data_IF_130340151089
#
_entry.id   IF_130340151089
#
_cell.length_a   1.000
_cell.length_b   1.000
_cell.length_c   1.000
_cell.angle_alpha   90.00
_cell.angle_beta   90.00
_cell.angle_gamma   90.00
#
_symmetry.space_group_name_H-M   'P 1'
#
loop_
_entity.id
_entity.type
_entity.pdbx_description
1 polymer ?
#
# COMPACT_ATOMS: atom_id res chain seq x y z
N UNK A 1 18.92 26.68 21.94
CA UNK A 1 17.82 26.64 21.01
C UNK A 1 17.06 28.36 20.51
N UNK A 2 16.81 27.93 19.41
CA UNK A 2 16.75 29.49 18.34
C UNK A 2 15.49 29.31 17.89
N UNK A 3 14.74 30.56 18.25
CA UNK A 3 13.47 31.00 18.10
C UNK A 3 13.44 31.05 16.81
N UNK A 4 12.06 30.05 15.99
CA UNK A 4 11.31 30.50 14.17
C UNK A 4 10.16 30.17 14.91
N UNK A 5 9.40 29.94 13.66
CA UNK A 5 7.90 30.30 12.96
C UNK A 5 7.74 28.89 12.04
N UNK A 6 7.23 28.06 12.91
CA UNK A 6 6.48 26.91 11.75
C UNK A 6 5.00 27.21 11.19
N UNK A 7 4.68 27.01 10.04
CA UNK A 7 3.15 27.38 9.18
C UNK A 7 2.50 26.08 9.30
N UNK A 8 1.73 25.60 9.80
CA UNK A 8 0.54 24.59 10.15
C UNK A 8 -0.51 25.15 9.44
N UNK A 9 -0.83 24.21 8.32
CA UNK A 9 -2.52 24.53 7.86
C UNK A 9 -2.37 26.28 7.36
N UNK A 10 -2.69 26.32 8.48
CA UNK A 10 -3.01 28.42 7.78
C UNK A 10 -2.13 29.37 8.86
N UNK A 11 -2.20 28.66 9.99
CA UNK A 11 -1.27 29.10 10.83
C UNK A 11 -0.31 29.03 11.60
N UNK A 12 0.33 30.47 11.79
CA UNK A 12 2.11 30.32 12.48
C UNK A 12 2.18 30.26 13.64
N UNK A 13 2.82 29.28 14.11
CA UNK A 13 3.55 28.53 15.67
C UNK A 13 5.10 29.19 15.91
N UNK A 14 5.11 30.02 16.56
CA UNK A 14 6.26 29.95 17.39
C UNK A 14 7.02 28.78 17.92
N UNK A 15 7.92 28.32 17.23
CA UNK A 15 8.84 27.38 17.41
C UNK A 15 10.13 27.71 17.77
N UNK A 16 10.76 26.73 18.47
CA UNK A 16 12.20 26.93 19.09
C UNK A 16 13.21 25.70 18.64
N UNK A 17 14.37 25.61 17.37
CA UNK A 17 15.15 24.79 17.17
C UNK A 17 16.34 24.89 17.87
N UNK A 18 16.57 23.08 18.04
CA UNK A 18 18.10 22.85 18.28
C UNK A 18 18.22 21.68 18.53
N UNK A 19 18.80 20.82 19.58
CA UNK A 19 18.84 19.60 19.56
C UNK A 19 18.40 19.18 21.31
N UNK A 20 18.19 18.13 21.81
CA UNK A 20 17.64 17.40 22.57
C UNK A 20 18.37 16.17 22.87
N UNK A 21 18.05 15.68 23.87
CA UNK A 21 18.66 14.02 24.37
C UNK A 21 17.69 13.52 23.68
N UNK A 22 18.07 12.25 23.18
CA UNK A 22 16.65 11.54 22.33
C UNK A 22 16.32 10.58 23.16
N UNK A 23 17.08 10.19 24.15
CA UNK A 23 16.44 9.17 25.35
C UNK A 23 15.42 10.07 26.39
N UNK A 24 15.38 11.46 26.34
CA UNK A 24 14.08 12.11 26.86
C UNK A 24 12.69 11.84 26.18
N UNK A 25 12.62 11.91 24.54
CA UNK A 25 11.34 11.72 23.78
C UNK A 25 11.10 10.78 23.30
N UNK A 26 9.64 11.03 23.26
CA UNK A 26 8.76 9.61 23.67
C UNK A 26 8.31 9.76 21.72
N UNK A 27 7.95 8.35 21.73
CA UNK A 27 7.50 7.92 20.16
C UNK A 27 5.71 8.42 19.81
N UNK A 28 5.31 8.99 19.05
CA UNK A 28 4.25 9.03 18.84
C UNK A 28 2.94 7.84 19.18
N UNK A 29 2.30 7.57 20.27
CA UNK A 29 1.44 6.71 20.17
C UNK A 29 0.38 6.07 19.27
N UNK A 30 0.04 7.34 18.33
CA UNK A 30 -0.86 6.91 17.69
C UNK A 30 -0.11 6.66 15.81
N UNK A 31 1.16 6.49 16.15
CA UNK A 31 1.57 6.05 14.71
C UNK A 31 1.11 4.84 13.96
N UNK A 32 0.65 5.08 12.50
CA UNK A 32 -0.35 4.55 11.72
C UNK A 32 0.80 3.21 11.46
N UNK A 33 1.73 3.32 11.60
CA UNK A 33 2.67 2.17 11.31
C UNK A 33 2.72 0.72 12.04
N UNK A 34 2.80 1.34 13.45
CA UNK A 34 2.52 0.42 14.41
C UNK A 34 1.41 -0.17 14.80
N UNK A 35 0.46 0.25 14.51
CA UNK A 35 -0.92 -0.19 14.58
C UNK A 35 -1.04 -1.10 13.65
N UNK A 36 -0.71 -1.02 12.41
CA UNK A 36 -0.05 -1.76 11.68
C UNK A 36 0.17 -3.33 11.43
N UNK A 37 1.06 -3.00 12.45
CA UNK A 37 2.30 -4.34 12.63
C UNK A 37 1.96 -4.86 13.90
N UNK A 38 1.17 -4.30 14.80
CA UNK A 38 0.80 -5.05 16.43
C UNK A 38 -0.70 -5.60 16.69
N UNK A 39 -1.29 -5.12 15.51
CA UNK A 39 -2.99 -5.61 15.62
C UNK A 39 -3.52 -5.08 17.03
N UNK A 40 -3.48 -4.07 17.01
CA UNK A 40 -3.82 -4.18 19.29
C UNK A 40 -5.30 -3.86 19.25
N UNK A 41 -6.08 -3.97 17.79
CA UNK A 41 -7.52 -3.41 18.06
C UNK A 41 -7.53 -2.03 18.54
N UNK A 42 -8.12 -1.44 19.49
CA UNK A 42 -7.99 -0.50 20.41
C UNK A 42 -7.11 0.05 21.52
N UNK A 43 -6.30 -0.49 21.85
CA UNK A 43 -5.51 -0.55 22.57
C UNK A 43 -4.36 0.56 22.23
N UNK A 44 -3.91 1.15 22.82
CA UNK A 44 -3.05 1.74 22.78
C UNK A 44 -1.44 1.50 23.03
N UNK A 45 -0.41 1.46 21.66
CA UNK A 45 0.95 0.63 22.16
C UNK A 45 1.49 1.34 23.51
N UNK A 46 2.21 0.93 23.93
CA UNK A 46 3.31 1.16 24.91
C UNK A 46 4.63 1.68 24.16
N UNK A 47 5.45 2.47 24.36
CA UNK A 47 6.47 2.90 24.62
C UNK A 47 7.51 1.64 23.73
N UNK A 48 7.78 1.43 24.93
CA UNK A 48 8.55 0.00 24.64
C UNK A 48 7.60 -1.16 23.27
N UNK A 49 7.06 -1.33 23.03
CA UNK A 49 6.21 -1.56 21.76
C UNK A 49 6.63 -0.93 20.77
N UNK A 50 6.28 0.02 20.82
CA UNK A 50 6.30 1.48 19.24
C UNK A 50 8.26 1.04 19.27
N UNK A 51 8.64 1.40 20.03
CA UNK A 51 10.55 1.24 20.22
C UNK A 51 10.77 0.22 19.43
N UNK A 52 10.81 -1.06 19.27
CA UNK A 52 11.08 -2.59 19.24
C UNK A 52 10.39 -2.76 17.75
N UNK A 53 8.79 -2.14 17.29
CA UNK A 53 8.44 -2.23 15.77
C UNK A 53 9.41 -1.44 15.13
N UNK A 54 9.38 -0.06 15.64
CA UNK A 54 10.03 0.60 14.97
C UNK A 54 11.31 0.69 14.19
N UNK A 55 12.32 -0.25 15.12
CA UNK A 55 13.82 -0.76 15.51
C UNK A 55 13.50 -1.70 14.47
N UNK A 56 12.65 -2.82 14.08
CA UNK A 56 12.55 -3.88 13.12
C UNK A 56 12.77 -3.32 12.42
N UNK A 57 11.98 -2.44 11.49
CA UNK A 57 11.52 -1.97 10.12
C UNK A 57 12.67 -1.82 9.40
N UNK A 58 12.85 -2.40 8.30
CA UNK A 58 13.86 -2.53 7.41
C UNK A 58 14.03 -0.80 6.37
N UNK A 59 13.49 -0.03 6.61
CA UNK A 59 13.33 1.50 6.48
C UNK A 59 14.10 2.24 7.52
N UNK A 60 13.96 1.79 8.67
CA UNK A 60 14.67 2.18 9.40
C UNK A 60 16.06 1.93 9.62
N UNK A 61 15.85 0.54 9.31
CA UNK A 61 17.73 0.15 9.32
C UNK A 61 18.31 0.37 8.05
N UNK A 62 17.99 0.78 6.92
CA UNK A 62 18.14 2.01 6.05
C UNK A 62 18.56 3.34 6.44
N UNK A 63 17.59 4.11 6.69
CA UNK A 63 17.47 5.26 7.67
C UNK A 63 18.84 5.58 8.25
N UNK A 64 19.16 4.49 9.40
CA UNK A 64 20.01 4.80 10.36
C UNK A 64 21.25 4.76 9.49
N UNK A 65 21.35 4.13 8.72
CA UNK A 65 23.15 3.96 7.81
C UNK A 65 23.24 5.47 7.19
N UNK A 66 22.07 5.81 6.11
CA UNK A 66 22.11 7.13 5.70
C UNK A 66 22.72 8.38 6.71
N UNK A 67 21.98 8.01 7.70
CA UNK A 67 22.04 9.35 8.98
C UNK A 67 23.21 9.04 9.64
N UNK A 68 24.34 8.00 9.87
CA UNK A 68 25.51 7.34 9.89
C UNK A 68 26.67 8.62 8.89
N UNK A 69 26.08 7.58 7.56
CA UNK A 69 27.05 8.73 6.78
C UNK A 69 27.17 10.13 6.43
N UNK A 70 25.61 10.95 6.67
CA UNK A 70 25.74 11.88 6.64
C UNK A 70 26.09 12.52 8.48
N UNK A 71 26.40 11.85 9.42
CA UNK A 71 27.10 12.27 10.16
C UNK A 71 25.93 13.08 11.23
N UNK A 72 24.89 12.55 10.70
CA UNK A 72 23.41 13.34 11.78
C UNK A 72 22.09 13.71 10.76
N UNK A 73 21.12 14.36 11.24
CA UNK A 73 19.90 14.72 10.66
C UNK A 73 19.96 15.64 10.16
N UNK A 74 20.12 15.76 8.24
CA UNK A 74 19.24 17.10 7.58
C UNK A 74 18.58 17.64 7.82
N UNK A 75 17.17 16.91 7.89
CA UNK A 75 16.22 17.72 8.55
C UNK A 75 15.31 17.13 9.98
N UNK A 76 15.57 17.99 10.85
CA UNK A 76 14.89 17.76 12.07
C UNK A 76 13.96 17.16 12.98
N UNK A 77 13.79 16.32 13.74
CA UNK A 77 12.58 15.90 13.96
C UNK A 77 11.27 17.11 14.70
N UNK A 78 10.01 16.73 14.80
CA UNK A 78 9.47 18.07 15.21
C UNK A 78 8.53 17.03 16.46
N UNK A 79 8.77 18.08 18.15
CA UNK A 79 8.33 17.48 18.98
C UNK A 79 6.97 18.27 19.48
N UNK A 80 6.64 17.69 20.01
CA UNK A 80 5.90 18.60 20.96
C UNK A 80 6.14 18.71 22.84
N UNK A 81 6.22 20.07 22.77
CA UNK A 81 6.80 20.86 24.14
C UNK A 81 6.11 20.24 25.03
N UNK A 82 5.92 19.64 26.57
CA UNK A 82 6.02 19.08 27.53
C UNK A 82 5.89 17.73 28.03
N UNK A 83 4.98 17.28 27.20
CA UNK A 83 5.16 15.63 26.80
C UNK A 83 6.46 14.99 26.21
N UNK A 84 6.78 15.63 25.69
CA UNK A 84 8.19 14.95 24.73
C UNK A 84 7.86 14.61 23.24
N UNK A 85 6.81 14.49 22.99
CA UNK A 85 6.51 13.11 22.01
C UNK A 85 6.74 13.59 20.76
N UNK A 86 7.43 13.01 20.17
CA UNK A 86 7.83 13.11 18.18
C UNK A 86 7.02 12.70 17.68
N UNK A 87 6.19 14.37 17.27
CA UNK A 87 5.16 13.92 16.55
C UNK A 87 5.19 13.32 15.42
N UNK A 88 6.71 13.93 14.26
CA UNK A 88 7.33 14.10 13.05
C UNK A 88 8.65 13.18 13.19
N UNK A 89 9.05 12.08 12.48
CA UNK A 89 10.14 11.69 12.78
C UNK A 89 10.59 10.85 13.71
N UNK A 90 9.04 9.92 13.81
CA UNK A 90 9.92 8.65 14.86
C UNK A 90 10.41 8.01 13.87
N UNK A 91 10.72 7.62 12.59
CA UNK A 91 11.80 6.30 11.96
C UNK A 91 12.92 7.25 12.46
N UNK A 92 13.27 8.28 12.33
CA UNK A 92 14.29 9.25 12.71
C UNK A 92 14.66 9.14 14.01
N UNK A 93 14.09 9.00 14.95
CA UNK A 93 14.32 9.11 16.55
C UNK A 93 14.52 7.05 16.95
N UNK A 94 13.78 6.16 15.97
CA UNK A 94 14.40 4.94 15.99
C UNK A 94 15.34 4.69 15.65
N UNK A 95 15.67 5.25 14.21
CA UNK A 95 17.16 4.98 13.84
C UNK A 95 18.27 5.69 14.99
N UNK A 96 17.99 7.18 15.43
CA UNK A 96 18.45 7.63 16.61
C UNK A 96 19.26 6.17 17.85
N UNK A 97 17.76 5.73 18.55
CA UNK A 97 18.15 4.61 19.00
C UNK A 97 19.20 3.46 18.74
N UNK A 98 19.10 2.98 17.96
CA UNK A 98 20.28 2.07 17.17
C UNK A 98 21.38 2.73 17.15
N UNK A 99 21.69 3.69 16.75
CA UNK A 99 22.76 4.85 16.57
C UNK A 99 23.82 4.61 17.93
N UNK A 100 23.02 5.46 18.83
CA UNK A 100 23.05 5.74 20.34
C UNK A 100 23.53 4.03 21.23
N UNK A 101 22.94 2.80 20.92
CA UNK A 101 23.41 1.59 21.36
C UNK A 101 24.70 1.27 20.59
N UNK A 102 25.37 1.81 19.50
CA UNK A 102 26.82 2.16 19.10
C UNK A 102 27.78 2.99 19.67
N UNK A 103 27.38 3.98 20.01
CA UNK A 103 27.78 5.47 19.99
C UNK A 103 27.04 6.54 20.70
N UNK A 104 27.10 5.86 22.18
CA UNK A 104 26.14 6.82 23.06
C UNK A 104 26.48 8.59 23.60
N UNK A 105 28.31 8.26 23.29
CA UNK A 105 28.40 10.30 23.02
C UNK A 105 27.92 10.88 21.79
N UNK A 106 28.41 9.97 20.54
CA UNK A 106 28.08 10.68 19.39
C UNK A 106 26.13 11.18 18.83
N UNK A 107 26.00 10.09 19.40
CA UNK A 107 24.24 10.03 19.34
C UNK A 107 23.45 10.81 20.56
N UNK A 108 23.72 11.06 21.11
CA UNK A 108 23.24 11.20 22.53
C UNK A 108 22.31 12.41 22.18
N UNK A 109 22.49 13.78 21.57
CA UNK A 109 21.17 14.52 21.06
C UNK A 109 21.04 14.37 19.55
N UNK A 110 19.59 14.80 19.48
CA UNK A 110 19.36 14.67 17.96
C UNK A 110 18.32 16.23 18.16
N UNK A 111 18.73 16.28 16.42
CA UNK A 111 18.18 18.17 15.93
C UNK A 111 16.53 17.80 16.04
N UNK A 112 16.07 18.86 16.64
CA UNK A 112 14.54 19.20 17.16
C UNK A 112 14.12 20.59 16.50
N UNK A 113 12.92 20.80 15.81
CA UNK A 113 11.71 21.89 16.06
C UNK A 113 10.78 21.06 16.95
N UNK A 114 11.24 22.27 18.28
CA UNK A 114 10.27 21.81 19.37
C UNK A 114 8.75 23.03 19.47
N UNK A 115 7.76 22.17 18.93
CA UNK A 115 6.57 22.79 19.30
C UNK A 115 5.75 23.22 20.40
N UNK A 116 5.20 24.30 20.34
CA UNK A 116 3.96 24.43 22.02
C UNK A 116 3.72 23.58 22.57
N UNK A 117 3.54 23.10 23.58
CA UNK A 117 2.61 22.49 24.74
C UNK A 117 1.18 22.68 24.34
N UNK A 118 0.88 23.40 23.97
CA UNK A 118 -0.73 23.99 24.04
C UNK A 118 -1.20 23.39 22.94
N UNK A 119 -0.31 23.21 21.57
CA UNK A 119 -0.48 23.10 20.25
C UNK A 119 -1.89 22.07 20.06
N UNK A 120 -2.77 22.78 19.04
CA UNK A 120 -4.38 22.17 19.43
C UNK A 120 -4.24 20.65 18.20
N UNK A 121 -5.01 19.80 18.68
CA UNK A 121 -5.34 18.48 18.02
C UNK A 121 -5.58 18.35 16.49
N UNK A 122 -6.05 19.16 16.37
CA UNK A 122 -6.62 19.96 14.79
C UNK A 122 -5.04 20.23 13.72
N UNK A 123 -3.80 21.25 14.39
CA UNK A 123 -2.83 21.38 13.95
C UNK A 123 -1.90 20.21 14.07
N UNK A 124 -1.40 19.16 14.86
CA UNK A 124 -1.23 18.27 15.55
C UNK A 124 -1.81 17.45 13.81
N UNK A 125 -2.68 17.50 13.59
CA UNK A 125 -3.30 16.61 12.52
C UNK A 125 -3.09 16.71 11.13
N UNK A 126 -3.52 18.33 11.28
CA UNK A 126 -2.91 18.83 9.68
C UNK A 126 -1.67 18.94 9.38
N UNK A 127 -0.46 19.13 10.63
CA UNK A 127 0.72 18.72 10.52
C UNK A 127 1.32 17.08 9.41
N UNK A 128 0.42 15.86 10.63
CA UNK A 128 0.62 14.56 9.53
C UNK A 128 0.18 14.60 8.41
N UNK A 129 -0.84 14.65 8.56
CA UNK A 129 -1.37 14.75 7.29
C UNK A 129 -1.03 15.38 5.67
N UNK A 130 0.11 16.32 6.44
CA UNK A 130 0.83 17.41 5.55
C UNK A 130 2.19 16.66 5.21
N UNK A 131 2.71 15.92 6.19
CA UNK A 131 4.05 15.38 5.80
C UNK A 131 3.45 13.28 5.40
N UNK A 132 2.64 12.90 5.94
CA UNK A 132 2.19 11.33 5.84
C UNK A 132 1.37 11.50 4.39
N UNK A 133 0.30 11.92 4.36
CA UNK A 133 -0.71 12.28 3.21
C UNK A 133 -0.61 12.41 2.01
N UNK A 134 -0.03 13.82 2.17
CA UNK A 134 -0.18 15.18 1.29
C UNK A 134 0.95 15.03 0.37
N UNK A 135 1.85 15.00 1.47
CA UNK A 135 3.39 15.52 0.82
C UNK A 135 4.34 14.28 0.81
N UNK A 136 5.27 14.30 1.42
CA UNK A 136 6.22 13.22 1.14
C UNK A 136 5.92 11.64 0.90
N UNK A 137 4.30 11.32 1.37
CA UNK A 137 3.56 9.95 1.12
C UNK A 137 4.21 8.83 1.92
N UNK A 138 4.62 9.37 3.65
CA UNK A 138 5.49 7.96 3.79
C UNK A 138 4.73 7.17 4.71
N UNK A 139 3.21 7.35 4.94
CA UNK A 139 2.20 6.30 4.99
C UNK A 139 2.03 5.35 3.94
N UNK A 140 2.23 4.06 3.97
CA UNK A 140 1.45 3.48 2.65
C UNK A 140 -0.26 3.65 3.18
N UNK A 141 -1.09 3.29 1.68
CA UNK A 141 -2.21 3.69 1.78
C UNK A 141 -3.24 3.25 2.90
N UNK A 142 -2.52 1.88 4.06
CA UNK A 142 -3.93 1.29 4.53
C UNK A 142 -3.26 2.44 6.05
N UNK A 143 -2.35 2.85 6.28
CA UNK A 143 -1.81 3.38 7.39
C UNK A 143 -2.44 4.51 7.66
N UNK A 144 -2.60 5.32 6.58
CA UNK A 144 -3.36 6.25 6.00
C UNK A 144 -5.12 5.95 6.12
N UNK A 145 -5.69 5.39 5.54
CA UNK A 145 -6.96 5.12 6.08
C UNK A 145 -6.97 4.79 7.39
N UNK A 146 -5.91 3.56 8.29
CA UNK A 146 -6.28 3.51 9.40
C UNK A 146 -6.26 4.87 10.18
N UNK A 147 -5.44 5.63 10.16
CA UNK A 147 -5.32 7.19 11.15
C UNK A 147 -6.47 7.80 10.97
N UNK A 148 -7.05 8.22 9.58
CA UNK A 148 -8.38 8.56 9.06
C UNK A 148 -9.64 8.29 10.15
N UNK A 149 -9.62 6.93 9.81
CA UNK A 149 -10.65 5.79 10.54
C UNK A 149 -10.57 6.08 12.24
N UNK A 150 -9.18 6.14 12.71
CA UNK A 150 -9.53 6.52 14.12
C UNK A 150 -10.12 7.93 14.61
N UNK A 151 -9.05 8.85 13.36
CA UNK A 151 -9.42 10.28 13.84
C UNK A 151 -10.88 10.48 14.18
N UNK A 152 -11.87 9.56 12.80
CA UNK A 152 -13.38 10.43 12.92
C UNK A 152 -13.89 9.29 13.91
N UNK A 153 -13.37 8.49 14.31
CA UNK A 153 -14.09 7.66 15.70
C UNK A 153 -13.61 8.57 16.75
N UNK A 154 -12.64 9.08 16.99
CA UNK A 154 -12.08 9.78 18.44
C UNK A 154 -13.29 10.76 18.63
N UNK A 155 -12.95 11.93 16.91
CA UNK A 155 -13.42 13.38 17.09
C UNK A 155 -14.63 13.29 16.35
N UNK A 156 -15.05 12.46 16.14
CA UNK A 156 -16.58 12.79 15.71
C UNK A 156 -16.60 13.70 14.24
N UNK A 157 -15.40 14.32 13.70
CA UNK A 157 -15.71 15.07 12.57
C UNK A 157 -16.21 14.50 11.64
N UNK A 158 -16.85 15.25 10.44
CA UNK A 158 -17.39 14.89 9.19
C UNK A 158 -16.17 14.42 8.49
N UNK A 159 -16.40 13.73 7.47
CA UNK A 159 -15.14 13.47 6.31
C UNK A 159 -14.25 14.71 5.51
N UNK A 160 -16.18 15.73 5.53
CA UNK A 160 -15.58 17.08 4.66
C UNK A 160 -15.05 17.74 5.31
N UNK A 161 -14.82 17.89 7.14
CA UNK A 161 -14.23 18.69 7.96
C UNK A 161 -12.84 17.87 7.42
N UNK A 162 -11.93 16.79 7.53
CA UNK A 162 -10.79 16.33 7.33
C UNK A 162 -10.73 16.48 6.25
N UNK A 163 -11.40 16.43 5.12
CA UNK A 163 -10.58 16.99 4.04
C UNK A 163 -10.13 18.57 3.68
N UNK A 164 -10.91 19.36 4.23
CA UNK A 164 -10.62 20.81 3.98
C UNK A 164 -9.81 20.82 5.37
N UNK A 165 -9.26 20.16 6.34
CA UNK A 165 -8.27 20.55 7.11
C UNK A 165 -6.90 20.19 6.57
N UNK A 166 -7.08 19.08 5.75
CA UNK A 166 -6.02 18.26 5.06
C UNK A 166 -5.51 18.88 4.00
N UNK A 167 -6.61 19.88 2.86
CA UNK A 167 -6.64 20.39 1.89
C UNK A 167 -6.61 19.37 0.43
N UNK A 168 -7.20 17.99 0.86
CA UNK A 168 -7.69 17.15 -0.35
C UNK A 168 -9.05 16.65 -0.53
N UNK A 169 -9.82 15.93 -1.36
CA UNK A 169 -10.79 15.60 -1.93
C UNK A 169 -11.60 14.77 -0.95
N UNK A 170 -12.72 15.06 -0.27
CA UNK A 170 -13.31 13.74 0.28
C UNK A 170 -13.78 13.10 -0.63
N UNK A 171 -13.63 13.15 -2.12
CA UNK A 171 -13.72 11.01 -2.40
C UNK A 171 -12.15 10.69 -2.09
N UNK A 172 -11.13 11.57 -2.21
CA UNK A 172 -10.27 10.25 -1.66
C UNK A 172 -10.12 10.09 -0.22
N UNK A 173 -10.56 10.75 0.55
CA UNK A 173 -10.39 10.21 1.92
C UNK A 173 -12.01 8.65 2.12
N UNK A 174 -12.86 8.97 1.17
CA UNK A 174 -14.08 8.22 0.96
C UNK A 174 -13.51 6.82 0.84
N UNK A 175 -12.55 6.76 -0.76
CA UNK A 175 -11.94 5.53 -1.05
C UNK A 175 -11.65 4.87 -0.39
N UNK A 176 -10.14 5.20 0.73
CA UNK A 176 -9.34 5.21 1.70
C UNK A 176 -10.41 4.08 2.56
N UNK A 177 -11.18 5.35 3.01
CA UNK A 177 -12.22 4.28 4.07
C UNK A 177 -12.82 2.69 3.93
N UNK A 178 -13.44 2.96 2.40
CA UNK A 178 -13.97 2.23 1.74
C UNK A 178 -13.16 1.02 1.96
N UNK A 179 -12.32 0.99 1.65
CA UNK A 179 -10.86 -0.25 1.15
C UNK A 179 -10.90 -0.54 3.03
N UNK A 180 -10.48 0.38 3.61
CA UNK A 180 -10.59 -0.22 5.27
C UNK A 180 -11.36 -1.41 5.85
N UNK A 181 -12.42 -0.32 5.57
CA UNK A 181 -13.56 -1.08 7.10
C UNK A 181 -14.12 -2.34 6.17
N UNK A 182 -13.70 -2.21 5.04
CA UNK A 182 -14.10 -3.61 4.23
C UNK A 182 -13.19 -4.86 4.93
N UNK A 183 -12.00 -3.91 4.82
CA UNK A 183 -10.67 -5.13 5.29
C UNK A 183 -10.93 -5.63 6.96
N UNK A 184 -11.60 -4.66 7.49
CA UNK A 184 -11.86 -4.75 8.86
C UNK A 184 -12.86 -5.94 8.98
N UNK A 185 -14.08 -5.61 8.33
CA UNK A 185 -15.09 -6.46 7.94
C UNK A 185 -15.01 -7.95 7.76
N UNK A 186 -13.78 -8.11 6.90
CA UNK A 186 -13.49 -9.45 6.74
C UNK A 186 -12.44 -10.04 7.44
N UNK A 187 -12.17 -9.57 8.65
CA UNK A 187 -11.25 -9.71 9.56
C UNK A 187 -9.70 -9.59 8.80
N UNK A 188 -9.46 -9.08 7.82
CA UNK A 188 -7.91 -8.97 7.29
C UNK A 188 -7.10 -7.67 7.34
N UNK A 189 -6.29 -7.57 8.85
CA UNK A 189 -5.45 -6.49 9.31
C UNK A 189 -4.07 -6.62 8.10
N UNK A 190 -3.95 -7.16 7.44
CA UNK A 190 -2.56 -7.64 6.78
C UNK A 190 -2.37 -6.06 5.82
N UNK A 191 -1.67 -5.16 6.22
CA UNK A 191 -1.47 -3.69 5.12
C UNK A 191 -0.80 -4.64 3.78
N UNK A 192 -0.45 -5.29 3.58
CA UNK A 192 0.29 -6.20 2.32
C UNK A 192 -1.01 -6.49 1.34
N UNK A 193 -2.17 -6.69 1.83
CA UNK A 193 -3.49 -7.29 1.20
C UNK A 193 -4.38 -6.12 0.69
N UNK A 194 -3.80 -4.84 1.25
CA UNK A 194 -4.50 -3.25 0.56
C UNK A 194 -5.07 -3.46 -0.28
N UNK A 195 -3.82 -3.63 -1.88
CA UNK A 195 -3.97 -3.88 -3.28
C UNK A 195 -5.18 -4.60 -3.50
N UNK A 196 -5.15 -5.80 -2.52
CA UNK A 196 -6.19 -6.59 -3.17
C UNK A 196 -7.94 -6.31 -3.04
N UNK A 197 -7.59 -5.87 -2.12
CA UNK A 197 -9.02 -5.65 -1.62
C UNK A 197 -9.62 -3.77 -2.42
N UNK A 198 -8.18 -3.17 -2.85
CA UNK A 198 -8.75 -2.37 -3.62
C UNK A 198 -9.38 -2.53 -4.93
N UNK A 199 -8.21 -3.69 -5.39
CA UNK A 199 -8.99 -4.02 -6.77
C UNK A 199 -10.22 -4.45 -6.72
N UNK A 200 -10.57 -5.37 -6.04
CA UNK A 200 -12.14 -5.94 -5.75
C UNK A 200 -13.19 -4.93 -5.68
N UNK A 201 -12.91 -3.48 -4.74
CA UNK A 201 -14.26 -2.51 -4.38
C UNK A 201 -14.15 -1.85 -5.58
N UNK A 202 -12.80 -1.36 -6.56
CA UNK A 202 -12.90 -0.62 -7.68
C UNK A 202 -13.91 -1.08 -8.91
N UNK A 203 -13.91 -2.63 -8.78
CA UNK A 203 -14.76 -3.36 -9.96
C UNK A 203 -15.96 -3.67 -9.83
N UNK A 204 -16.54 -2.66 -10.64
CA UNK A 204 -18.27 -3.44 -10.60
C UNK A 204 -18.78 -4.57 -10.79
N UNK A 205 -18.05 -5.35 -11.51
CA UNK A 205 -18.55 -6.68 -12.04
C UNK A 205 -17.97 -7.95 -11.37
N UNK A 206 -17.18 -7.53 -10.00
CA UNK A 206 -16.67 -8.47 -9.16
C UNK A 206 -18.01 -8.36 -8.26
N UNK A 207 -18.18 -6.77 -7.94
CA UNK A 207 -19.16 -6.69 -7.11
C UNK A 207 -20.53 -7.50 -7.33
N UNK A 208 -20.86 -6.78 -8.22
CA UNK A 208 -21.96 -7.70 -9.30
C UNK A 208 -22.31 -9.29 -9.21
N UNK A 209 -20.94 -9.93 -9.13
CA UNK A 209 -20.36 -11.66 -8.97
C UNK A 209 -21.07 -12.04 -7.49
N UNK A 210 -20.53 -10.89 -6.49
CA UNK A 210 -20.56 -11.36 -5.01
C UNK A 210 -21.97 -10.93 -5.05
N UNK A 211 -22.92 -10.37 -5.08
CA UNK A 211 -23.99 -10.29 -5.16
C UNK A 211 -24.89 -11.27 -6.15
N UNK A 212 -24.62 -12.17 -6.69
CA UNK A 212 -25.64 -13.01 -7.79
C UNK A 212 -24.88 -14.61 -7.57
N UNK A 213 -23.72 -14.42 -7.08
CA UNK A 213 -23.21 -16.02 -6.46
C UNK A 213 -22.91 -16.24 -5.24
N UNK A 214 -23.86 -16.72 -4.45
CA UNK A 214 -23.29 -16.96 -2.82
C UNK A 214 -22.01 -17.73 -2.94
N UNK A 215 -22.01 -17.14 -1.36
CA UNK A 215 -20.04 -18.33 -1.18
C UNK A 215 -18.72 -17.54 -1.72
N UNK A 216 -19.30 -16.85 -3.01
CA UNK A 216 -18.08 -16.36 -3.68
C UNK A 216 -17.30 -15.17 -3.32
N UNK A 217 -17.87 -13.95 -2.56
CA UNK A 217 -17.04 -13.68 -1.65
C UNK A 217 -16.15 -14.14 -0.63
N UNK A 218 -16.50 -14.93 0.45
CA UNK A 218 -15.80 -15.29 1.41
C UNK A 218 -14.89 -16.21 0.68
N UNK A 219 -15.03 -16.90 -0.57
CA UNK A 219 -13.79 -17.91 -0.91
C UNK A 219 -12.91 -16.93 -1.48
N UNK A 220 -13.31 -16.04 -2.63
CA UNK A 220 -12.03 -15.00 -2.84
C UNK A 220 -11.62 -14.39 -1.84
N UNK A 221 -12.06 -14.14 -0.92
CA UNK A 221 -11.49 -13.39 0.56
C UNK A 221 -10.63 -14.51 1.41
N UNK A 222 -11.14 -15.73 1.33
CA UNK A 222 -10.02 -16.31 2.04
C UNK A 222 -8.65 -16.84 1.05
N UNK A 223 -8.95 -16.80 -0.27
CA UNK A 223 -8.14 -17.23 -1.60
C UNK A 223 -7.09 -15.88 -1.33
N UNK A 224 -7.19 -14.79 -0.65
CA UNK A 224 -6.53 -13.35 -0.66
C UNK A 224 -5.99 -13.86 0.80
N UNK A 225 -6.36 -14.58 1.68
CA UNK A 225 -6.10 -14.41 3.11
C UNK A 225 -4.58 -15.59 2.93
N UNK A 226 -4.73 -16.55 2.16
CA UNK A 226 -4.51 -17.74 1.97
C UNK A 226 -3.18 -17.67 1.28
N UNK A 227 -2.52 -16.63 0.17
CA UNK A 227 -1.90 -16.61 -0.51
C UNK A 227 -2.24 -16.52 -1.90
N UNK A 228 -3.37 -17.36 -2.08
CA UNK A 228 -3.79 -18.16 -3.38
C UNK A 228 -3.85 -17.73 -4.37
N UNK A 229 -4.17 -16.40 -4.30
CA UNK A 229 -4.22 -15.03 -5.28
C UNK A 229 -2.81 -14.53 -5.62
N UNK A 230 -1.98 -14.73 -6.32
CA UNK A 230 -0.24 -14.50 -6.55
C UNK A 230 0.10 -12.99 -6.24
N UNK A 231 -0.77 -12.32 -7.35
CA UNK A 231 -0.57 -10.93 -7.28
C UNK A 231 -2.13 -9.95 -6.92
N UNK A 232 -2.65 -8.74 -6.67
CA UNK A 232 -3.54 -7.91 -6.70
C UNK A 232 -3.87 -7.91 -7.91
N UNK A 233 -3.23 -7.52 -9.41
CA UNK A 233 -4.03 -7.37 -10.74
C UNK A 233 -4.27 -8.92 -10.99
N UNK A 234 -4.47 -9.87 -9.87
CA UNK A 234 -4.84 -11.19 -11.04
C UNK A 234 -6.37 -11.27 -10.08
N UNK A 235 -6.50 -10.35 -9.39
CA UNK A 235 -8.08 -10.60 -8.90
C UNK A 235 -9.09 -9.79 -9.79
N UNK A 236 -8.64 -9.09 -11.20
CA UNK A 236 -9.32 -8.68 -12.22
C UNK A 236 -9.28 -9.44 -13.08
N UNK A 237 -8.88 -10.67 -13.15
CA UNK A 237 -9.62 -12.08 -13.91
C UNK A 237 -11.00 -12.61 -13.44
N UNK A 238 -11.45 -12.41 -12.22
CA UNK A 238 -12.99 -12.28 -12.10
C UNK A 238 -13.19 -11.52 -12.65
N UNK A 239 -13.44 -10.42 -12.33
CA UNK A 239 -13.91 -9.06 -13.05
C UNK A 239 -14.44 -9.37 -14.24
N UNK A 240 -13.14 -10.12 -15.15
CA UNK A 240 -13.12 -10.65 -16.82
C UNK A 240 -13.89 -11.57 -16.99
N UNK A 241 -14.20 -12.71 -15.87
CA UNK A 241 -15.09 -13.49 -16.31
C UNK A 241 -16.30 -13.20 -16.16
N UNK A 242 -16.78 -12.47 -15.01
CA UNK A 242 -18.30 -11.77 -14.67
C UNK A 242 -18.88 -10.84 -15.42
N UNK A 243 -17.87 -10.11 -16.71
CA UNK A 243 -18.41 -9.50 -17.75
C UNK A 243 -19.00 -9.97 -18.99
N UNK A 244 -18.48 -11.19 -19.18
CA UNK A 244 -19.43 -12.23 -20.04
C UNK A 244 -20.70 -12.43 -19.74
N UNK A 245 -20.85 -12.60 -18.48
CA UNK A 245 -22.04 -13.22 -18.17
C UNK A 245 -23.06 -13.73 -19.32
N UNK A 246 -22.62 -14.62 -19.37
CA UNK A 246 -23.17 -15.76 -19.51
C UNK A 246 -23.22 -16.99 -18.69
N UNK A 247 -24.09 -18.37 -19.97
CA UNK A 247 -24.39 -19.25 -18.48
C UNK A 247 -22.84 -20.34 -18.62
N UNK A 248 -21.70 -19.98 -18.95
CA UNK A 248 -20.51 -20.43 -18.93
C UNK A 248 -19.80 -19.74 -17.53
N UNK A 249 -20.21 -18.54 -17.98
CA UNK A 249 -19.17 -17.49 -16.97
C UNK A 249 -19.95 -17.82 -15.51
N UNK A 250 -21.38 -17.56 -15.45
CA UNK A 250 -22.11 -17.72 -14.10
C UNK A 250 -21.87 -19.69 -13.73
N UNK A 251 -21.49 -20.29 -14.97
CA UNK A 251 -20.86 -21.81 -14.07
C UNK A 251 -19.55 -21.89 -13.18
N UNK A 252 -18.97 -21.14 -13.98
CA UNK A 252 -17.59 -21.29 -13.24
C UNK A 252 -17.02 -20.32 -12.33
N UNK A 253 -18.31 -19.41 -12.17
CA UNK A 253 -18.07 -18.45 -10.94
C UNK A 253 -19.06 -19.01 -9.87
N UNK A 254 -19.41 -20.11 -10.04
CA UNK A 254 -20.05 -21.00 -8.83
C UNK A 254 -19.07 -22.13 -8.43
N UNK A 255 -18.42 -22.46 -9.61
CA UNK A 255 -17.65 -23.58 -9.22
C UNK A 255 -16.14 -22.82 -8.64
N UNK A 256 -15.79 -21.83 -8.72
CA UNK A 256 -14.82 -20.87 -8.09
C UNK A 256 -15.56 -20.85 -6.75
N UNK A 257 -16.86 -20.69 -6.32
CA UNK A 257 -16.92 -20.41 -4.87
C UNK A 257 -17.43 -21.17 -4.26
N UNK A 258 -17.29 -22.54 -4.90
CA UNK A 258 -17.37 -24.02 -3.90
C UNK A 258 -15.77 -24.61 -4.03
N UNK A 259 -15.05 -24.10 -5.09
CA UNK A 259 -14.00 -24.35 -4.64
C UNK A 259 -13.47 -25.86 -5.61
N UNK A 260 -14.48 -25.90 -6.53
CA UNK A 260 -13.89 -26.83 -7.64
C UNK A 260 -13.58 -26.25 -8.49
N UNK A 261 -13.20 -25.07 -8.52
CA UNK A 261 -12.36 -24.20 -9.69
C UNK A 261 -11.62 -22.60 -9.17
N UNK A 262 -10.79 -22.32 -9.64
CA UNK A 262 -9.52 -21.41 -9.30
C UNK A 262 -10.37 -20.15 -10.49
N UNK A 263 -9.85 -18.91 -10.00
CA UNK A 263 -9.50 -17.82 -10.71
C UNK A 263 -8.94 -17.86 -11.98
N UNK A 264 -8.09 -18.44 -11.99
CA UNK A 264 -6.30 -18.95 -13.52
C UNK A 264 -7.44 -19.49 -13.86
N UNK A 265 -7.82 -20.68 -13.45
CA UNK A 265 -8.54 -21.78 -14.54
C UNK A 265 -9.78 -21.33 -14.86
N UNK A 266 -10.76 -20.89 -14.35
CA UNK A 266 -11.65 -20.02 -14.94
C UNK A 266 -11.45 -19.15 -15.63
N UNK A 267 -10.85 -18.28 -15.14
CA UNK A 267 -10.09 -17.38 -16.55
C UNK A 267 -9.78 -17.76 -17.91
N UNK A 268 -8.82 -18.77 -18.23
CA UNK A 268 -8.18 -19.85 -19.16
C UNK A 268 -9.33 -20.51 -20.01
N UNK A 269 -10.53 -20.64 -18.89
CA UNK A 269 -11.67 -21.33 -20.30
C UNK A 269 -12.20 -20.41 -20.50
N UNK A 270 -12.48 -18.99 -19.54
CA UNK A 270 -13.32 -18.30 -20.62
C UNK A 270 -12.58 -17.31 -21.65
N UNK A 271 -11.09 -17.44 -21.47
CA UNK A 271 -10.10 -17.10 -22.60
C UNK A 271 -10.33 -17.52 -24.40
N UNK A 272 -10.53 -19.21 -23.81
CA UNK A 272 -10.26 -20.07 -24.80
C UNK A 272 -11.68 -20.26 -25.74
N UNK A 273 -13.01 -19.67 -24.61
CA UNK A 273 -14.00 -19.87 -25.68
C UNK A 273 -14.40 -18.73 -26.56
N UNK A 274 -13.63 -17.83 -26.90
CA UNK A 274 -14.01 -17.24 -28.08
C UNK A 274 -14.50 -15.89 -27.44
N UNK A 275 -15.26 -15.99 -26.30
CA UNK A 275 -16.31 -15.02 -25.47
C UNK A 275 -15.69 -13.61 -24.86
N UNK A 276 -14.19 -13.44 -24.78
CA UNK A 276 -13.03 -12.33 -24.42
C UNK A 276 -12.95 -11.48 -25.81
N UNK A 277 -12.15 -10.41 -25.00
CA UNK A 277 -11.75 -9.56 -26.47
C UNK A 277 -11.07 -9.73 -27.20
N UNK A 278 -11.26 -9.83 -28.58
CA UNK A 278 -10.62 -10.21 -29.84
C UNK A 278 -9.00 -10.05 -29.60
N UNK A 279 -8.24 -8.76 -29.41
CA UNK A 279 -7.18 -8.64 -28.85
C UNK A 279 -6.40 -9.65 -28.04
N UNK A 280 -7.29 -10.19 -27.08
CA UNK A 280 -6.65 -11.03 -25.66
C UNK A 280 -6.87 -12.05 -25.97
N UNK A 281 -7.53 -12.67 -27.01
CA UNK A 281 -8.41 -14.04 -27.34
C UNK A 281 -7.10 -14.39 -28.56
N UNK A 282 -6.43 -13.26 -29.19
CA UNK A 282 -5.20 -13.76 -29.71
C UNK A 282 -4.04 -13.78 -29.51
N UNK A 283 -3.59 -13.05 -28.41
CA UNK A 283 -2.42 -13.57 -27.65
C UNK A 283 -2.51 -14.61 -27.14
N UNK A 284 -4.05 -14.88 -26.24
CA UNK A 284 -3.43 -16.49 -25.76
C UNK A 284 -3.63 -17.61 -26.25
N UNK A 285 -4.34 -17.21 -27.84
CA UNK A 285 -4.26 -18.40 -28.76
C UNK A 285 -2.19 -18.60 -29.22
N UNK A 286 -1.98 -17.54 -29.56
CA UNK A 286 -0.67 -17.04 -29.88
C UNK A 286 0.22 -18.43 -28.79
N UNK A 287 -0.03 -17.27 -27.88
CA UNK A 287 0.74 -18.37 -26.77
C UNK A 287 0.74 -19.95 -26.75
N UNK A 288 -0.57 -20.08 -26.62
CA UNK A 288 -0.42 -21.57 -26.21
C UNK A 288 -0.26 -22.15 -27.74
N UNK A 289 -0.24 -21.86 -28.79
CA UNK A 289 0.42 -22.25 -30.24
C UNK A 289 2.21 -22.42 -29.74
N UNK A 290 2.65 -21.33 -29.96
CA UNK A 290 3.90 -21.52 -29.32
C UNK A 290 4.37 -22.32 -27.86
N UNK A 291 3.86 -22.43 -26.86
CA UNK A 291 4.07 -23.35 -26.11
C UNK A 291 3.98 -24.69 -26.15
N UNK A 292 2.95 -24.96 -27.04
CA UNK A 292 3.20 -26.69 -27.57
C UNK A 292 4.16 -27.58 -27.99
N UNK A 293 4.02 -28.64 -27.44
CA UNK A 293 5.66 -29.16 -27.47
C UNK A 293 5.67 -29.80 -28.95
N UNK A 294 4.69 -30.35 -29.50
CA UNK A 294 4.26 -31.19 -30.96
C UNK A 294 5.32 -29.52 -32.05
N UNK A 295 4.58 -28.15 -31.81
CA UNK A 295 4.99 -27.26 -32.38
C UNK A 295 6.32 -27.16 -32.09
N UNK A 296 6.83 -26.73 -30.85
CA UNK A 296 8.29 -26.52 -30.23
C UNK A 296 9.18 -27.77 -30.86
N UNK A 297 8.59 -29.14 -30.75
CA UNK A 297 9.51 -29.71 -31.64
C UNK A 297 9.21 -30.38 -33.26
N UNK A 298 8.73 -29.51 -33.72
CA UNK A 298 8.85 -28.81 -35.30
C UNK A 298 9.48 -28.12 -35.93
N UNK A 299 9.84 -26.96 -35.36
CA UNK A 299 10.36 -25.96 -34.92
C UNK A 299 11.64 -25.75 -34.83
N UNK A 300 11.99 -26.80 -34.15
CA UNK A 300 13.55 -27.26 -33.51
C UNK A 300 14.08 -27.97 -34.55
N UNK A 301 13.16 -29.05 -35.44
CA UNK A 301 13.83 -29.84 -36.66
C UNK A 301 13.60 -29.22 -37.75
N UNK A 302 12.97 -28.03 -38.11
CA UNK A 302 13.19 -27.32 -39.38
C UNK A 302 14.06 -27.47 -40.19
N UNK A 303 14.11 -27.14 -41.53
CA UNK A 303 15.15 -27.19 -42.09
C UNK A 303 15.41 -25.60 -42.37
N UNK A 304 14.40 -24.82 -42.19
CA UNK A 304 14.18 -23.67 -42.15
C UNK A 304 15.21 -22.92 -40.73
N UNK A 305 15.75 -23.51 -39.87
CA UNK A 305 15.76 -22.93 -38.48
C UNK A 305 16.26 -21.89 -38.03
N UNK A 306 16.91 -21.25 -39.37
CA UNK A 306 17.92 -19.56 -38.93
C UNK A 306 16.61 -18.95 -39.75
N UNK A 307 15.51 -18.82 -40.38
CA UNK A 307 14.87 -17.71 -40.78
C UNK A 307 14.00 -17.98 -39.61
N UNK A 308 13.16 -19.13 -39.02
CA UNK A 308 12.52 -19.55 -37.73
C UNK A 308 13.04 -18.37 -36.55
N UNK A 309 14.30 -18.84 -36.44
CA UNK A 309 15.21 -17.85 -35.63
C UNK A 309 14.78 -16.34 -35.57
N UNK A 310 15.22 -16.17 -36.59
CA UNK A 310 15.03 -14.20 -36.95
C UNK A 310 13.80 -13.92 -36.74
N UNK A 311 12.47 -14.32 -37.18
CA UNK A 311 11.05 -14.66 -36.89
C UNK A 311 10.94 -14.51 -35.36
N UNK A 312 10.94 -15.77 -34.56
CA UNK A 312 11.04 -14.79 -33.31
C UNK A 312 12.06 -14.06 -32.41
N UNK A 313 12.60 -14.15 -32.75
CA UNK A 313 13.98 -12.38 -32.31
C UNK A 313 13.05 -11.40 -32.98
N UNK A 314 12.04 -11.17 -34.02
CA UNK A 314 11.40 -9.78 -34.46
C UNK A 314 10.15 -10.08 -33.31
N UNK A 315 9.66 -11.14 -33.28
CA UNK A 315 8.47 -11.39 -31.79
C UNK A 315 8.78 -10.86 -30.92
N UNK A 316 9.92 -11.36 -30.44
CA UNK A 316 10.44 -11.05 -29.15
C UNK A 316 10.48 -9.34 -29.17
N UNK A 317 11.49 -8.57 -29.97
CA UNK A 317 11.16 -7.00 -30.07
C UNK A 317 9.70 -6.23 -30.02
N UNK A 318 9.31 -6.82 -30.56
CA UNK A 318 7.61 -6.61 -31.09
C UNK A 318 7.04 -6.36 -29.50
N UNK A 319 6.96 -7.65 -29.00
CA UNK A 319 6.67 -8.04 -27.88
C UNK A 319 6.79 -6.81 -26.63
N UNK A 320 7.94 -7.19 -26.49
CA UNK A 320 9.12 -5.99 -25.36
C UNK A 320 8.45 -4.54 -25.63
N UNK A 321 8.51 -3.89 -26.62
CA UNK A 321 7.98 -2.68 -27.17
C UNK A 321 6.55 -2.26 -26.72
N UNK A 322 5.46 -3.29 -27.05
CA UNK A 322 4.06 -3.37 -26.69
C UNK A 322 3.53 -3.33 -25.28
N UNK A 323 4.91 -3.86 -24.51
CA UNK A 323 4.76 -4.27 -23.28
C UNK A 323 5.30 -2.66 -22.54
N UNK A 324 6.48 -2.16 -23.19
CA UNK A 324 7.01 -0.89 -22.91
C UNK A 324 5.97 0.08 -23.03
N UNK A 325 5.28 0.46 -23.86
CA UNK A 325 3.65 1.32 -24.57
C UNK A 325 2.91 0.96 -23.47
N UNK A 326 2.39 0.12 -23.05
CA UNK A 326 1.55 -0.46 -21.51
C UNK A 326 2.03 0.07 -20.69
N UNK A 327 3.22 -0.11 -20.57
CA UNK A 327 3.66 0.62 -19.07
C UNK A 327 3.37 2.06 -18.72
N UNK A 328 3.87 2.77 -20.21
CA UNK A 328 3.68 4.29 -20.23
C UNK A 328 2.68 4.72 -19.96
N UNK A 329 1.19 3.93 -20.38
CA UNK A 329 -0.10 4.49 -20.22
C UNK A 329 -0.53 4.28 -18.83
N UNK A 330 -0.09 3.02 -18.27
CA UNK A 330 -0.82 3.05 -16.61
C UNK A 330 0.00 3.83 -16.23
N UNK A 331 1.48 4.95 -15.95
CA UNK A 331 2.07 5.90 -15.53
C UNK A 331 0.87 7.23 -15.94
N UNK A 332 0.43 7.21 -16.85
CA UNK A 332 -0.39 8.54 -16.72
C UNK A 332 -1.90 8.40 -15.93
#
# INVERSE_FOLDING_TARGET
MIDDILTIGKTDYKVKKGELEQNKLLFFPENPRVYSVLNLGDEKPTQVQIEEVMCKADHVKQLKETIKSNGGLIDPIIVRDGDMVVLEGNSRLAAYRILYKQDPIKWAKIKVILLPKNIPDEAVFALLGQYHIIGRKDWEPYEQAGYLYRTINDTKKSVESLASELGITTSYIKKLLEVYEYMIEKDDNHSNKWSYYEELLKNRGIRKAFDEVPGLEEKVISDIKENKIRMAIDVRKLGDISKVNDKLSKKILKDIAIGEDDIYSGFEIIASSGKMDNNFQLLTNFRKKISDENFVSKVINDENLGNIEFELKKIERIVSTILSRIEREKQK
#
